data_IF_725251090627
#
_entry.id   IF_725251090627
#
_cell.length_a   1.000
_cell.length_b   1.000
_cell.length_c   1.000
_cell.angle_alpha   90.00
_cell.angle_beta   90.00
_cell.angle_gamma   90.00
#
_symmetry.space_group_name_H-M   'P 1'
#
loop_
_entity.id
_entity.type
_entity.pdbx_description
1 polymer ?
#
# COMPACT_ATOMS: atom_id res chain seq x y z
N UNK A 1 -1.45 -5.10 -24.35
CA UNK A 1 0.05 -4.77 -23.93
C UNK A 1 0.21 -3.07 -23.50
N UNK A 2 0.03 -2.98 -22.15
CA UNK A 2 0.40 -1.25 -21.58
C UNK A 2 1.79 -1.37 -21.88
N UNK A 3 2.19 -0.60 -22.98
CA UNK A 3 3.53 -0.09 -22.97
C UNK A 3 4.12 1.37 -22.07
N UNK A 4 4.31 0.88 -21.34
CA UNK A 4 5.58 1.85 -20.35
C UNK A 4 5.03 1.64 -18.92
N UNK A 5 4.21 0.36 -18.43
CA UNK A 5 4.26 0.47 -16.67
C UNK A 5 5.85 0.21 -16.39
N UNK A 6 6.48 0.74 -15.21
CA UNK A 6 7.52 0.24 -13.97
C UNK A 6 7.42 0.32 -12.89
N UNK A 7 7.93 -0.43 -11.78
CA UNK A 7 7.61 -0.92 -10.45
C UNK A 7 8.53 0.55 -10.15
N UNK A 8 7.94 0.97 -8.91
CA UNK A 8 7.85 2.50 -8.65
C UNK A 8 7.65 1.63 -6.55
N UNK A 9 8.96 2.19 -5.32
CA UNK A 9 9.00 1.93 -4.43
C UNK A 9 8.12 3.23 -3.94
N UNK A 10 6.89 3.21 -3.43
CA UNK A 10 6.01 3.75 -2.37
C UNK A 10 5.43 3.77 -1.32
N UNK A 11 6.02 5.18 0.03
CA UNK A 11 6.10 5.40 1.10
C UNK A 11 4.72 4.90 1.43
N UNK A 12 4.35 4.21 2.44
CA UNK A 12 3.28 3.91 2.63
C UNK A 12 2.72 3.88 4.19
N UNK A 13 1.93 4.83 5.02
CA UNK A 13 1.53 5.14 6.24
C UNK A 13 1.09 4.27 6.23
N UNK A 14 0.71 3.01 7.59
CA UNK A 14 -0.14 2.52 8.70
C UNK A 14 -0.53 4.03 10.11
N UNK A 15 -1.66 4.22 10.06
CA UNK A 15 -1.81 4.82 11.42
C UNK A 15 -3.13 4.29 12.21
N UNK A 16 -2.80 3.87 13.28
CA UNK A 16 -3.82 3.05 14.02
C UNK A 16 -3.68 3.24 15.31
N UNK A 17 -5.22 3.78 15.96
CA UNK A 17 -5.07 3.76 17.37
C UNK A 17 -6.05 2.74 18.11
N UNK A 18 -4.93 2.08 18.98
CA UNK A 18 -5.07 1.33 19.83
C UNK A 18 -6.10 1.47 21.52
N UNK A 19 -6.73 1.67 22.17
CA UNK A 19 -7.06 1.91 23.42
C UNK A 19 -6.55 2.99 23.92
N UNK A 20 -6.69 3.73 22.67
CA UNK A 20 -5.79 5.43 23.05
C UNK A 20 -4.63 5.80 22.61
N UNK A 21 -3.94 4.61 22.13
CA UNK A 21 -2.54 4.82 21.91
C UNK A 21 -2.46 4.96 20.13
N UNK A 22 -2.09 6.04 19.65
CA UNK A 22 -1.90 5.96 18.10
C UNK A 22 0.06 5.56 18.19
N UNK A 23 -0.30 4.44 17.44
CA UNK A 23 0.51 3.81 16.78
C UNK A 23 0.62 3.85 15.08
N UNK A 24 2.50 4.19 14.32
CA UNK A 24 2.42 4.83 12.83
C UNK A 24 3.57 3.80 12.95
N UNK A 25 3.01 3.56 11.36
CA UNK A 25 4.14 2.50 11.06
C UNK A 25 4.46 2.97 9.28
N UNK A 26 5.63 3.31 8.63
CA UNK A 26 5.76 3.28 7.52
C UNK A 26 6.43 2.33 6.73
N UNK A 27 6.10 2.01 5.53
CA UNK A 27 5.99 1.00 5.03
C UNK A 27 6.80 1.55 3.45
N UNK A 28 7.81 0.92 2.85
CA UNK A 28 8.16 0.62 1.45
C UNK A 28 7.26 0.37 0.48
N UNK A 29 6.15 -0.02 -0.42
CA UNK A 29 4.98 -0.28 -1.13
C UNK A 29 5.88 -0.37 -2.55
N UNK A 30 6.14 -2.03 -3.15
CA UNK A 30 6.63 -1.54 -4.79
C UNK A 30 5.13 -1.69 -5.22
N UNK A 31 4.76 -0.73 -6.33
CA UNK A 31 3.78 -0.86 -6.89
C UNK A 31 4.07 -0.13 -8.18
N UNK A 32 3.19 -0.75 -9.48
CA UNK A 32 3.57 -0.34 -10.73
C UNK A 32 2.82 0.78 -10.99
N UNK A 33 2.94 1.49 -12.01
CA UNK A 33 2.41 2.56 -13.04
C UNK A 33 3.44 3.12 -14.07
N UNK A 34 3.03 4.47 -14.75
CA UNK A 34 4.06 5.33 -15.83
C UNK A 34 5.02 5.63 -14.90
N UNK A 35 4.40 6.45 -13.95
CA UNK A 35 5.08 7.40 -12.79
C UNK A 35 4.73 7.08 -11.70
N UNK A 36 5.51 7.57 -10.59
CA UNK A 36 5.41 7.34 -9.02
C UNK A 36 4.28 7.84 -8.86
N UNK A 37 3.23 8.92 -9.22
CA UNK A 37 1.96 9.49 -8.80
C UNK A 37 0.80 8.22 -9.33
N UNK A 38 1.09 7.81 -10.35
CA UNK A 38 -0.14 6.51 -10.84
C UNK A 38 0.38 5.56 -10.37
N UNK A 39 1.28 4.82 -10.19
CA UNK A 39 2.10 4.03 -9.17
C UNK A 39 1.10 3.89 -7.49
N UNK A 40 1.24 5.06 -7.10
CA UNK A 40 0.42 5.56 -6.06
C UNK A 40 -1.12 5.08 -5.94
N UNK A 41 -1.48 5.50 -7.09
CA UNK A 41 -2.75 5.37 -6.92
C UNK A 41 -3.25 4.14 -7.45
N UNK A 42 -2.62 3.08 -8.29
CA UNK A 42 -3.10 1.58 -8.31
C UNK A 42 -2.87 1.15 -6.92
N UNK A 43 -1.76 1.61 -5.86
CA UNK A 43 -1.48 0.77 -4.73
C UNK A 43 -2.93 1.53 -4.15
N UNK A 44 -3.19 2.56 -3.79
CA UNK A 44 -4.63 3.45 -3.35
C UNK A 44 -5.65 2.35 -4.14
N UNK A 45 -6.11 2.31 -5.33
CA UNK A 45 -7.20 1.59 -5.92
C UNK A 45 -7.17 0.12 -5.64
N UNK A 46 -6.08 -0.94 -5.64
CA UNK A 46 -5.50 -2.00 -4.95
C UNK A 46 -6.08 -2.32 -3.39
N UNK A 47 -5.98 -0.85 -2.83
CA UNK A 47 -6.91 -1.32 -1.18
C UNK A 47 -7.82 -0.89 -0.64
N UNK A 48 -8.40 -0.53 -1.93
CA UNK A 48 -9.71 -0.44 -2.04
C UNK A 48 -11.15 -1.16 -2.51
N UNK A 49 -12.09 -1.62 -1.54
CA UNK A 49 -13.10 -2.33 -1.83
C UNK A 49 -13.66 -2.22 -3.00
N UNK A 50 -15.01 -2.86 -3.95
CA UNK A 50 -15.69 -2.61 -4.89
C UNK A 50 -16.41 -1.28 -4.97
N UNK A 51 -17.01 -0.91 -3.77
CA UNK A 51 -17.47 0.41 -2.84
C UNK A 51 -16.05 1.40 -2.55
N UNK A 52 -15.09 1.08 -3.27
CA UNK A 52 -14.23 2.54 -3.11
C UNK A 52 -13.33 3.25 -1.60
N UNK A 53 -13.83 2.00 -0.44
CA UNK A 53 -13.83 2.43 0.88
C UNK A 53 -12.37 1.38 1.07
N UNK A 54 -11.28 2.18 2.24
CA UNK A 54 -10.55 0.86 2.05
C UNK A 54 -10.30 -0.09 3.16
N UNK A 55 -10.68 -1.56 2.21
CA UNK A 55 -10.66 -2.74 3.00
C UNK A 55 -9.48 -3.19 3.79
N UNK A 56 -10.09 -3.61 5.60
CA UNK A 56 -8.96 -4.11 5.92
C UNK A 56 -8.72 -5.28 5.55
N UNK A 57 -9.81 -6.13 5.24
CA UNK A 57 -9.27 -7.25 4.52
C UNK A 57 -8.07 -7.29 3.72
N UNK A 58 -7.82 -5.95 2.92
CA UNK A 58 -7.19 -5.98 1.87
C UNK A 58 -5.70 -5.50 2.24
N UNK A 59 -5.92 -4.96 3.56
CA UNK A 59 -4.85 -4.06 3.96
C UNK A 59 -3.81 -5.31 4.93
N UNK A 60 -4.71 -5.92 5.52
CA UNK A 60 -4.23 -7.02 5.62
C UNK A 60 -3.95 -8.13 5.61
N UNK A 61 -4.50 -8.66 4.13
CA UNK A 61 -3.66 -9.49 3.04
C UNK A 61 -2.23 -8.45 2.21
N UNK A 62 -2.52 -7.69 2.35
CA UNK A 62 -1.48 -6.53 2.01
C UNK A 62 0.11 -6.70 2.87
N UNK A 63 -0.40 -6.37 4.17
CA UNK A 63 0.71 -7.00 4.86
C UNK A 63 1.27 -7.86 5.51
N UNK A 64 0.03 -9.35 5.91
CA UNK A 64 0.65 -10.89 5.55
C UNK A 64 1.34 -11.30 4.50
N UNK A 65 1.13 -10.73 2.93
CA UNK A 65 1.55 -11.70 1.88
C UNK A 65 2.81 -10.03 1.16
N UNK A 66 2.97 -9.19 1.66
CA UNK A 66 4.16 -8.49 1.50
C UNK A 66 5.02 -9.18 1.93
N UNK A 67 5.80 -9.80 1.08
CA UNK A 67 6.92 -10.71 1.94
C UNK A 67 8.03 -9.96 2.73
N UNK A 68 7.87 -9.23 3.74
CA UNK A 68 8.38 -8.25 4.74
C UNK A 68 9.69 -8.84 5.20
N UNK A 69 10.88 -8.54 4.03
CA UNK A 69 12.68 -7.95 4.84
C UNK A 69 11.83 -6.96 5.45
N UNK A 70 11.95 -6.79 7.05
CA UNK A 70 12.60 -5.62 7.51
C UNK A 70 13.75 -5.01 7.23
N UNK A 71 13.74 -4.26 6.44
CA UNK A 71 15.17 -3.32 6.63
C UNK A 71 15.27 -2.67 7.69
N UNK A 72 16.70 -2.72 8.30
CA UNK A 72 17.33 -2.25 9.59
C UNK A 72 17.43 -0.99 8.93
#
# INVERSE_FOLDING_TARGET
MKKNEKVFDIPFTIQMTLGGIDVQRVYIVKAVGRNKAEARRTLEDGLKDDKGVFSFHKLELFYKYSKFETVK
#
